data_IF_256195042346
#
_entry.id   IF_256195042346
#
_cell.length_a   1.000
_cell.length_b   1.000
_cell.length_c   1.000
_cell.angle_alpha   90.00
_cell.angle_beta   90.00
_cell.angle_gamma   90.00
#
_symmetry.space_group_name_H-M   'P 1'
#
loop_
_entity.id
_entity.type
_entity.pdbx_description
1 polymer ?
#
# COMPACT_ATOMS: atom_id res chain seq x y z
N UNK A 1 -14.64 43.53 10.96
CA UNK A 1 -13.82 42.76 10.28
C UNK A 1 -12.46 43.02 11.19
N UNK A 2 -12.06 41.55 11.82
CA UNK A 2 -10.57 41.36 12.14
C UNK A 2 -10.21 40.34 11.62
N UNK A 3 -9.80 39.95 10.25
CA UNK A 3 -9.09 39.30 9.65
C UNK A 3 -7.71 39.60 9.97
N UNK A 4 -6.63 39.22 10.64
CA UNK A 4 -5.43 39.09 10.45
C UNK A 4 -4.18 39.06 11.36
N UNK A 5 -3.30 37.73 11.57
CA UNK A 5 -2.04 37.52 12.56
C UNK A 5 -2.19 36.90 13.47
N UNK A 6 -3.20 35.84 13.64
CA UNK A 6 -2.01 34.12 13.64
C UNK A 6 -1.05 33.84 12.81
N UNK A 7 -0.12 34.20 12.33
CA UNK A 7 0.81 34.21 11.61
C UNK A 7 1.87 33.33 12.88
N UNK A 8 1.79 31.92 12.55
CA UNK A 8 2.36 30.94 13.19
C UNK A 8 3.96 31.50 12.80
N UNK A 9 4.81 31.13 14.06
CA UNK A 9 6.32 31.18 14.03
C UNK A 9 6.52 29.76 13.86
N UNK A 10 6.36 29.39 12.73
CA UNK A 10 6.88 28.27 12.26
C UNK A 10 8.61 28.35 12.62
N UNK A 11 8.57 27.46 13.26
CA UNK A 11 10.13 26.97 14.00
C UNK A 11 10.68 26.56 13.27
N UNK A 12 12.26 27.26 12.82
CA UNK A 12 13.18 26.96 11.81
C UNK A 12 13.11 25.17 11.18
N UNK A 13 13.04 24.13 12.61
CA UNK A 13 13.33 23.00 12.01
C UNK A 13 12.05 22.51 11.18
N UNK A 14 10.51 23.29 11.58
CA UNK A 14 9.35 23.16 10.87
C UNK A 14 9.75 23.32 9.13
N UNK A 15 10.41 24.73 9.15
CA UNK A 15 10.53 24.71 7.75
C UNK A 15 11.95 24.16 7.35
N UNK A 16 12.74 23.58 7.56
CA UNK A 16 13.74 22.67 7.30
C UNK A 16 13.48 21.76 7.06
N UNK A 17 12.12 20.91 7.78
CA UNK A 17 11.57 20.29 7.33
C UNK A 17 10.84 19.74 6.18
N UNK A 18 10.21 21.10 5.61
CA UNK A 18 9.44 21.41 4.64
C UNK A 18 9.68 21.65 3.60
N UNK A 19 10.86 22.01 3.49
CA UNK A 19 12.03 22.62 2.73
C UNK A 19 12.69 20.97 2.00
N UNK A 20 13.53 20.21 3.09
CA UNK A 20 13.38 19.15 2.56
C UNK A 20 12.52 17.66 2.13
N UNK A 21 11.54 18.10 2.70
CA UNK A 21 10.46 17.14 2.17
C UNK A 21 10.01 17.44 0.38
N UNK A 22 10.03 18.87 0.26
CA UNK A 22 10.09 19.51 -1.24
C UNK A 22 11.06 19.19 -2.21
N UNK A 23 12.19 18.90 -1.56
CA UNK A 23 13.61 18.69 -2.40
C UNK A 23 13.68 17.17 -2.34
N UNK A 24 14.30 16.88 -4.13
CA UNK A 24 14.13 15.19 -4.46
C UNK A 24 15.18 14.62 -3.95
N UNK A 25 15.71 15.33 -3.10
CA UNK A 25 17.31 14.99 -2.09
C UNK A 25 16.73 13.66 -1.01
N UNK A 26 15.40 13.55 -0.76
CA UNK A 26 15.24 12.18 -0.08
C UNK A 26 14.73 10.95 -0.49
N UNK A 27 14.90 9.86 -0.61
CA UNK A 27 14.06 8.75 -1.06
C UNK A 27 12.72 8.57 -0.53
N UNK A 28 11.74 8.38 -1.66
CA UNK A 28 10.47 7.89 -0.76
C UNK A 28 9.51 7.57 0.20
N UNK A 29 10.04 6.82 0.79
CA UNK A 29 9.81 5.67 1.83
C UNK A 29 10.77 6.91 2.98
N UNK A 30 11.61 7.28 3.21
CA UNK A 30 11.95 8.21 4.15
C UNK A 30 11.22 9.08 3.83
N UNK A 31 10.44 9.88 3.06
CA UNK A 31 9.45 10.88 3.39
C UNK A 31 8.29 10.04 3.84
N UNK A 32 7.81 8.88 3.99
CA UNK A 32 6.53 8.47 4.78
C UNK A 32 7.02 7.86 6.10
N UNK A 33 8.42 7.43 6.42
CA UNK A 33 8.45 7.45 7.32
C UNK A 33 8.55 8.84 8.36
N UNK A 34 8.91 9.54 7.72
CA UNK A 34 8.91 11.56 8.78
C UNK A 34 7.42 11.68 8.87
N UNK A 35 7.09 11.78 7.52
CA UNK A 35 5.34 12.27 7.99
C UNK A 35 4.78 11.03 8.94
N UNK A 36 4.55 9.60 8.98
CA UNK A 36 4.40 8.97 10.37
C UNK A 36 4.90 9.09 11.33
N UNK A 37 6.27 10.09 11.46
CA UNK A 37 6.47 10.15 12.85
C UNK A 37 5.51 11.47 13.39
N UNK A 38 4.98 12.26 12.76
CA UNK A 38 4.46 13.82 12.42
C UNK A 38 2.84 13.48 13.07
N UNK A 39 2.59 12.50 11.87
CA UNK A 39 0.87 11.80 12.29
C UNK A 39 0.79 11.47 13.79
N UNK A 40 1.93 10.65 14.08
CA UNK A 40 1.94 9.82 15.60
C UNK A 40 1.96 11.30 16.56
N UNK A 41 2.56 12.53 16.20
CA UNK A 41 2.25 13.43 17.18
C UNK A 41 1.34 14.64 17.08
N UNK A 42 0.48 14.67 16.29
CA UNK A 42 -0.54 15.25 15.48
C UNK A 42 -2.14 14.69 15.49
N UNK A 43 -1.83 13.23 15.17
CA UNK A 43 -3.06 12.35 15.83
C UNK A 43 -3.77 13.06 17.51
N UNK A 44 -4.23 14.07 16.95
CA UNK A 44 -5.21 14.53 18.07
C UNK A 44 -6.63 13.44 17.91
N UNK A 45 -6.63 12.72 18.60
CA UNK A 45 -7.86 11.51 18.78
C UNK A 45 -8.69 12.63 19.76
N UNK A 46 -9.97 13.19 19.07
CA UNK A 46 -10.95 13.43 19.67
C UNK A 46 -11.39 12.47 20.62
N UNK A 47 -11.83 12.88 22.21
CA UNK A 47 -11.61 11.89 23.12
C UNK A 47 -12.61 10.84 22.75
N UNK A 48 -11.97 9.86 23.49
CA UNK A 48 -12.99 8.27 23.09
C UNK A 48 -14.62 8.80 23.21
N UNK A 49 -14.77 9.15 24.60
CA UNK A 49 -15.64 9.36 24.99
C UNK A 49 -16.74 10.82 24.33
N UNK A 50 -16.20 11.81 23.75
CA UNK A 50 -17.04 12.42 23.02
C UNK A 50 -17.24 11.81 21.62
N UNK A 51 -16.43 10.88 21.05
CA UNK A 51 -16.99 9.99 19.85
C UNK A 51 -18.70 9.24 20.40
N UNK A 52 -17.93 8.53 21.40
CA UNK A 52 -19.56 7.93 21.85
C UNK A 52 -20.41 8.58 22.06
N UNK A 53 -20.21 9.58 22.95
CA UNK A 53 -21.36 10.64 23.04
C UNK A 53 -22.11 11.29 21.60
N UNK A 54 -21.75 11.66 20.79
CA UNK A 54 -21.89 12.20 19.48
C UNK A 54 -22.90 10.74 19.31
N UNK A 55 -22.52 9.66 18.63
CA UNK A 55 -23.35 8.43 18.72
C UNK A 55 -24.39 8.06 19.40
N UNK A 56 -24.20 8.43 20.95
CA UNK A 56 -25.41 7.94 21.45
C UNK A 56 -26.36 9.22 21.43
N UNK A 57 -26.09 10.15 20.76
CA UNK A 57 -27.20 11.60 21.10
C UNK A 57 -27.71 11.07 19.50
N UNK A 58 -26.94 10.55 18.21
CA UNK A 58 -27.69 10.04 17.15
C UNK A 58 -28.63 9.63 17.42
N UNK A 59 -28.30 8.24 17.63
CA UNK A 59 -29.23 7.46 18.29
C UNK A 59 -30.32 7.59 18.92
N UNK A 60 -30.21 8.22 20.13
CA UNK A 60 -31.43 8.95 20.84
C UNK A 60 -32.16 9.40 19.94
N UNK A 61 -31.82 10.39 19.34
CA UNK A 61 -32.44 11.19 18.12
C UNK A 61 -33.12 10.13 16.85
N UNK A 62 -32.31 9.48 16.55
CA UNK A 62 -33.45 8.76 15.71
C UNK A 62 -34.18 7.52 15.97
N UNK A 63 -34.37 7.08 17.44
CA UNK A 63 -35.24 6.86 18.41
C UNK A 63 -36.34 7.92 18.86
N UNK A 64 -36.03 9.38 18.55
CA UNK A 64 -37.68 10.14 18.67
C UNK A 64 -37.14 9.97 20.33
N UNK A 65 -36.22 9.55 20.78
CA UNK A 65 -36.12 10.27 22.63
C UNK A 65 -35.66 11.62 22.93
N UNK A 66 -36.15 12.44 22.86
CA UNK A 66 -35.66 14.03 23.01
C UNK A 66 -35.05 14.20 24.30
N UNK A 67 -36.13 13.63 25.65
CA UNK A 67 -35.61 13.59 26.76
C UNK A 67 -33.96 13.22 27.52
N UNK A 68 -33.46 12.14 26.18
CA UNK A 68 -32.27 11.49 26.34
C UNK A 68 -31.54 12.25 25.13
N UNK A 69 -31.95 12.03 24.65
CA UNK A 69 -30.70 12.92 23.50
C UNK A 69 -30.62 14.14 24.43
N UNK A 70 -31.14 15.24 24.94
CA UNK A 70 -31.20 16.70 25.70
C UNK A 70 -30.15 16.19 26.91
N UNK A 71 -30.22 14.93 27.64
CA UNK A 71 -29.26 14.88 28.96
C UNK A 71 -27.93 14.18 27.75
N UNK A 72 -27.88 14.16 27.74
CA UNK A 72 -26.38 13.70 26.83
C UNK A 72 -25.82 14.88 25.86
N UNK A 73 -26.41 15.72 24.98
CA UNK A 73 -26.07 16.90 24.82
C UNK A 73 -25.76 17.87 26.34
N UNK A 74 -26.29 17.19 27.58
CA UNK A 74 -25.77 18.17 28.52
C UNK A 74 -24.43 17.65 28.44
N UNK A 75 -24.27 16.37 29.13
CA UNK A 75 -23.13 15.89 28.61
C UNK A 75 -21.82 16.04 28.14
N UNK A 76 -22.04 16.29 26.97
CA UNK A 76 -21.42 16.65 25.82
C UNK A 76 -20.79 18.12 26.25
N UNK A 77 -21.49 18.88 26.46
CA UNK A 77 -21.43 20.47 27.22
C UNK A 77 -20.53 20.26 27.42
N UNK A 78 -20.86 19.61 29.11
CA UNK A 78 -19.91 19.48 29.57
C UNK A 78 -18.26 19.21 29.56
N UNK A 79 -18.08 17.74 29.12
CA UNK A 79 -16.89 17.49 28.71
C UNK A 79 -16.16 18.61 27.73
N UNK A 80 -17.11 18.74 27.22
CA UNK A 80 -16.56 20.36 25.66
C UNK A 80 -15.98 21.25 26.37
N UNK A 81 -16.45 21.90 27.61
CA UNK A 81 -16.15 22.78 28.56
C UNK A 81 -14.96 22.69 29.54
N UNK A 82 -15.09 21.20 29.89
CA UNK A 82 -13.73 20.75 30.09
C UNK A 82 -12.66 20.46 29.85
N UNK A 83 -12.92 19.87 28.31
CA UNK A 83 -11.47 20.06 27.21
C UNK A 83 -10.67 21.62 27.16
N UNK A 84 -11.95 22.32 26.82
CA UNK A 84 -11.73 23.89 26.92
C UNK A 84 -10.41 24.03 27.86
N UNK A 85 -11.30 23.99 29.30
CA UNK A 85 -10.63 24.32 30.71
C UNK A 85 -9.22 23.55 30.52
N UNK A 86 -8.84 22.10 30.09
CA UNK A 86 -8.01 21.41 30.33
C UNK A 86 -6.94 22.39 29.51
N UNK A 87 -7.00 22.45 27.90
CA UNK A 87 -6.33 23.31 26.98
C UNK A 87 -5.96 24.52 27.30
N UNK A 88 -7.06 25.65 28.16
CA UNK A 88 -6.16 26.93 28.86
C UNK A 88 -5.24 26.77 29.78
N UNK A 89 -5.44 25.52 30.82
CA UNK A 89 -4.65 24.78 31.64
C UNK A 89 -3.29 25.01 31.43
N UNK A 90 -3.09 23.87 29.78
CA UNK A 90 -2.15 23.27 29.30
C UNK A 90 -1.45 24.63 28.71
N UNK A 91 -1.79 25.51 28.46
CA UNK A 91 -1.32 26.68 27.46
C UNK A 91 -0.74 27.66 28.65
N UNK A 92 -1.67 28.02 29.73
CA UNK A 92 -1.07 28.68 30.80
C UNK A 92 0.53 28.14 31.69
N UNK A 93 0.59 26.09 31.59
CA UNK A 93 1.97 25.57 31.77
C UNK A 93 3.06 26.08 30.85
N UNK A 94 2.56 25.96 29.55
CA UNK A 94 3.40 26.15 28.58
C UNK A 94 4.24 27.47 28.44
N UNK A 95 3.17 28.44 29.31
CA UNK A 95 3.83 30.23 29.14
C UNK A 95 4.82 30.44 30.48
N UNK A 96 4.78 29.22 31.75
CA UNK A 96 5.56 28.95 32.57
C UNK A 96 6.48 28.38 32.48
N UNK A 97 6.29 27.20 32.31
CA UNK A 97 7.54 26.28 32.05
C UNK A 97 8.18 25.93 30.28
N UNK A 98 9.37 25.94 30.16
CA UNK A 98 9.59 25.79 28.38
C UNK A 98 9.58 24.41 28.48
N UNK A 99 8.85 23.85 27.13
CA UNK A 99 8.84 22.38 26.82
C UNK A 99 9.33 21.44 27.21
N UNK A 100 10.49 21.98 26.58
CA UNK A 100 12.01 20.99 26.89
C UNK A 100 11.81 20.58 28.56
N UNK A 101 11.44 21.12 29.82
CA UNK A 101 11.89 20.97 30.50
C UNK A 101 10.00 20.29 31.18
N UNK A 102 9.30 20.76 30.69
CA UNK A 102 8.04 20.08 31.02
C UNK A 102 8.29 18.20 30.47
N UNK A 103 8.88 18.22 29.26
CA UNK A 103 8.79 16.90 28.68
C UNK A 103 10.06 16.03 29.28
N UNK A 104 11.16 17.00 30.08
CA UNK A 104 12.04 15.84 31.11
C UNK A 104 11.82 15.91 32.29
N UNK A 105 10.51 16.09 33.05
CA UNK A 105 9.65 15.72 34.19
C UNK A 105 9.09 14.30 33.94
N UNK A 106 8.43 13.91 32.02
CA UNK A 106 7.98 13.03 32.32
C UNK A 106 8.85 11.79 31.80
N UNK A 107 10.15 12.01 31.85
CA UNK A 107 10.89 10.86 31.48
C UNK A 107 10.88 9.74 31.92
N UNK A 108 10.64 9.79 32.73
CA UNK A 108 10.28 8.79 33.88
C UNK A 108 8.90 7.78 34.28
N UNK A 109 8.04 8.58 33.71
CA UNK A 109 6.66 8.10 33.56
C UNK A 109 6.49 7.13 32.52
N UNK A 110 6.01 5.81 33.25
CA UNK A 110 5.65 4.57 32.36
C UNK A 110 4.94 5.35 30.53
N UNK A 111 3.66 5.84 30.85
CA UNK A 111 2.76 6.26 29.98
C UNK A 111 3.57 6.93 28.63
N UNK A 112 4.72 8.13 29.20
CA UNK A 112 5.41 8.69 28.25
C UNK A 112 6.72 7.82 27.46
N UNK A 113 6.77 6.96 28.29
CA UNK A 113 8.22 5.49 27.74
C UNK A 113 7.43 5.28 26.96
N UNK A 114 6.11 4.38 26.90
CA UNK A 114 5.19 3.77 25.95
C UNK A 114 5.73 4.68 24.90
N UNK A 115 4.95 5.92 24.67
CA UNK A 115 4.73 6.48 23.42
C UNK A 115 6.00 6.69 22.97
N UNK A 116 7.19 7.13 23.70
CA UNK A 116 8.62 7.11 22.76
C UNK A 116 9.50 6.23 21.98
N UNK A 117 9.13 5.25 22.93
CA UNK A 117 9.57 3.65 22.16
C UNK A 117 8.46 2.76 21.75
N UNK A 118 7.21 3.41 21.74
CA UNK A 118 6.44 2.80 20.54
C UNK A 118 6.69 3.42 19.19
N UNK A 119 6.80 5.21 19.47
CA UNK A 119 7.17 5.69 18.31
C UNK A 119 8.69 5.27 17.71
N UNK A 120 9.41 4.91 18.01
CA UNK A 120 11.06 4.39 17.83
C UNK A 120 10.52 2.70 17.29
N UNK A 121 9.74 1.88 18.06
CA UNK A 121 10.10 0.77 17.56
C UNK A 121 9.33 0.89 15.84
N UNK A 122 8.02 1.77 15.83
CA UNK A 122 7.48 2.27 14.54
C UNK A 122 8.22 2.27 13.52
N UNK A 123 9.06 3.77 13.78
CA UNK A 123 10.32 4.03 12.86
C UNK A 123 11.17 2.63 12.43
N UNK A 124 11.64 1.93 13.75
CA UNK A 124 12.98 1.12 13.46
C UNK A 124 11.95 -0.01 12.18
N UNK A 125 11.10 -0.65 12.47
CA UNK A 125 10.02 -1.70 11.42
C UNK A 125 9.77 -0.93 10.36
N UNK A 126 9.79 0.11 10.48
CA UNK A 126 9.25 0.77 8.88
C UNK A 126 10.51 1.17 8.35
N UNK A 127 11.48 1.95 8.73
CA UNK A 127 13.18 1.77 8.27
C UNK A 127 13.51 0.15 7.97
N UNK A 128 13.49 -0.53 8.66
CA UNK A 128 13.31 -1.64 8.08
C UNK A 128 12.49 -2.46 7.09
N UNK A 129 11.48 -2.56 6.69
CA UNK A 129 10.87 -2.43 5.45
C UNK A 129 11.30 -1.63 4.45
N UNK A 130 11.45 -0.49 4.18
CA UNK A 130 12.10 0.26 3.70
C UNK A 130 13.47 0.20 3.18
N UNK A 131 14.39 -0.37 4.00
CA UNK A 131 15.84 -0.95 3.55
C UNK A 131 15.46 -2.50 2.90
N UNK A 132 14.76 -3.37 3.30
CA UNK A 132 14.33 -4.77 3.44
C UNK A 132 13.80 -4.54 1.65
N UNK A 133 12.72 -3.35 1.55
CA UNK A 133 11.65 -3.89 0.04
C UNK A 133 12.14 -2.31 -0.33
N UNK A 134 13.21 -1.38 -1.02
CA UNK A 134 13.07 -0.34 -1.57
C UNK A 134 12.19 -0.31 -2.87
N UNK A 135 11.74 -1.13 -3.68
CA UNK A 135 10.67 -0.83 -4.55
C UNK A 135 9.14 -0.72 -4.48
N UNK A 136 9.15 -0.72 -3.08
CA UNK A 136 7.29 -0.58 -2.98
C UNK A 136 6.82 0.49 -3.27
N UNK A 137 7.58 2.08 -3.87
CA UNK A 137 7.09 2.73 -4.37
C UNK A 137 5.93 3.23 -5.83
N UNK A 138 6.12 1.80 -6.10
CA UNK A 138 5.75 2.02 -7.50
C UNK A 138 4.95 0.44 -7.92
N UNK A 139 4.77 -0.51 -6.96
CA UNK A 139 4.29 -1.70 -7.17
C UNK A 139 2.64 -1.84 -6.92
N UNK A 140 1.95 -2.02 -8.39
CA UNK A 140 1.17 -2.35 -8.85
C UNK A 140 0.84 -3.72 -8.13
N UNK A 141 -0.01 -4.13 -6.91
CA UNK A 141 0.21 -5.15 -6.20
C UNK A 141 0.84 -6.43 -6.74
N UNK A 142 2.48 -6.37 -6.18
CA UNK A 142 3.01 -7.58 -6.19
C UNK A 142 2.02 -8.86 -5.58
N UNK A 143 0.94 -9.43 -5.96
CA UNK A 143 0.50 -10.75 -5.55
C UNK A 143 1.91 -11.70 -6.46
N UNK A 144 2.63 -12.45 -4.85
CA UNK A 144 4.10 -12.98 -5.33
C UNK A 144 3.77 -13.55 -6.38
N UNK A 145 5.34 -13.66 -6.75
CA UNK A 145 5.60 -13.81 -7.98
C UNK A 145 5.41 -15.31 -8.08
N UNK A 146 4.23 -15.92 -8.48
CA UNK A 146 4.26 -17.01 -8.58
C UNK A 146 5.47 -17.64 -9.60
N UNK A 147 6.01 -18.48 -9.16
CA UNK A 147 7.53 -19.13 -9.81
C UNK A 147 6.83 -19.53 -11.26
N UNK A 148 6.95 -18.96 -12.52
CA UNK A 148 6.31 -19.67 -14.07
C UNK A 148 6.66 -20.85 -13.79
N UNK A 149 5.63 -21.65 -13.79
CA UNK A 149 5.76 -23.00 -14.19
C UNK A 149 6.36 -22.96 -15.48
N UNK A 150 7.41 -23.52 -15.27
CA UNK A 150 8.12 -23.76 -16.66
C UNK A 150 7.72 -25.15 -17.08
N UNK A 151 7.08 -25.45 -17.88
CA UNK A 151 6.72 -26.94 -19.15
C UNK A 151 7.83 -27.16 -19.92
N UNK A 152 8.61 -28.21 -20.28
CA UNK A 152 9.21 -28.88 -21.04
C UNK A 152 8.50 -29.53 -22.41
N UNK A 153 8.64 -29.27 -23.21
CA UNK A 153 7.70 -29.71 -24.82
C UNK A 153 8.93 -30.24 -25.48
N UNK A 154 8.54 -31.80 -25.48
CA UNK A 154 9.82 -32.56 -26.20
C UNK A 154 8.71 -33.28 -27.20
N UNK A 155 10.25 -33.88 -28.45
CA UNK A 155 9.52 -34.61 -29.50
C UNK A 155 10.98 -34.64 -30.00
N UNK A 156 10.93 -36.32 -30.26
CA UNK A 156 12.09 -36.68 -31.18
C UNK A 156 13.44 -37.00 -30.84
N UNK A 157 13.62 -36.78 -29.27
CA UNK A 157 14.33 -36.72 -28.31
C UNK A 157 15.28 -34.80 -28.13
N UNK A 158 14.57 -33.64 -29.10
CA UNK A 158 14.59 -32.61 -28.37
C UNK A 158 13.80 -32.22 -28.06
N UNK A 159 13.88 -31.11 -26.90
CA UNK A 159 13.31 -30.43 -25.83
C UNK A 159 14.00 -28.46 -25.81
N UNK A 160 12.23 -27.70 -25.96
CA UNK A 160 12.12 -26.61 -25.74
C UNK A 160 11.68 -26.67 -24.37
N UNK A 161 11.79 -25.05 -23.22
CA UNK A 161 11.11 -24.86 -22.68
C UNK A 161 9.87 -23.64 -23.01
N UNK A 162 9.07 -23.97 -22.62
CA UNK A 162 7.71 -22.98 -22.55
C UNK A 162 7.06 -22.11 -21.10
N UNK A 163 8.10 -21.23 -20.69
CA UNK A 163 7.39 -20.82 -19.32
C UNK A 163 6.21 -20.43 -19.44
N UNK A 164 5.48 -20.72 -18.21
CA UNK A 164 4.21 -19.84 -18.25
C UNK A 164 4.00 -18.44 -17.30
N UNK A 165 4.10 -17.13 -18.42
CA UNK A 165 3.98 -15.92 -17.54
C UNK A 165 3.33 -15.14 -17.38
N UNK A 166 2.76 -14.52 -16.24
CA UNK A 166 1.84 -13.24 -16.00
C UNK A 166 2.32 -12.07 -15.95
N UNK A 167 2.04 -11.21 -16.66
CA UNK A 167 1.25 -10.87 -17.92
C UNK A 167 1.15 -11.24 -18.87
N UNK A 168 0.22 -10.69 -19.82
CA UNK A 168 0.62 -11.32 -21.38
C UNK A 168 2.11 -10.65 -21.63
N UNK A 169 2.95 -11.42 -22.08
CA UNK A 169 3.96 -11.21 -22.95
C UNK A 169 3.97 -11.54 -24.30
N UNK A 170 4.61 -10.38 -25.47
CA UNK A 170 4.86 -11.11 -26.77
C UNK A 170 4.93 -12.29 -27.03
N UNK A 171 4.49 -13.19 -28.23
CA UNK A 171 4.69 -14.46 -28.51
C UNK A 171 5.76 -14.25 -28.85
N UNK A 172 6.35 -13.63 -29.49
CA UNK A 172 8.10 -13.63 -29.83
C UNK A 172 9.07 -13.87 -28.85
N UNK A 173 8.81 -13.68 -27.50
CA UNK A 173 9.32 -14.28 -26.56
C UNK A 173 9.39 -15.40 -26.42
N UNK A 174 8.60 -16.54 -26.80
CA UNK A 174 8.30 -18.00 -26.75
C UNK A 174 8.93 -18.71 -28.73
N UNK A 175 9.43 -17.68 -29.37
CA UNK A 175 9.40 -17.87 -30.47
C UNK A 175 10.03 -19.61 -30.64
N UNK A 176 10.72 -19.80 -29.92
CA UNK A 176 12.39 -20.62 -30.15
C UNK A 176 10.66 -22.30 -29.79
N UNK A 177 10.43 -22.25 -28.66
CA UNK A 177 9.20 -23.37 -28.09
C UNK A 177 7.82 -23.03 -29.17
N UNK A 178 7.46 -22.22 -30.26
CA UNK A 178 6.22 -22.21 -31.19
C UNK A 178 6.89 -22.53 -32.27
N UNK A 179 8.01 -21.92 -32.80
CA UNK A 179 9.00 -22.85 -34.03
C UNK A 179 8.93 -23.88 -33.84
N UNK A 180 9.44 -25.13 -32.72
CA UNK A 180 9.53 -26.27 -32.43
C UNK A 180 8.19 -27.24 -32.83
N UNK A 181 6.79 -26.11 -32.10
CA UNK A 181 5.49 -26.91 -32.83
C UNK A 181 4.98 -26.83 -33.65
N UNK A 182 5.79 -26.01 -34.89
CA UNK A 182 5.59 -25.75 -36.56
C UNK A 182 4.68 -24.36 -36.42
N UNK A 183 5.01 -23.35 -35.90
CA UNK A 183 3.98 -21.78 -35.94
C UNK A 183 5.46 -21.09 -36.97
N UNK A 184 5.05 -20.26 -37.42
CA UNK A 184 6.12 -19.68 -38.32
C UNK A 184 5.84 -18.12 -38.28
N UNK A 185 6.87 -17.29 -38.48
CA UNK A 185 7.41 -15.82 -37.89
C UNK A 185 7.49 -15.33 -39.34
N UNK A 186 7.16 -14.17 -39.53
CA UNK A 186 7.11 -13.41 -40.38
C UNK A 186 8.18 -11.97 -40.00
N UNK A 187 8.69 -11.73 -40.68
CA UNK A 187 9.87 -10.20 -39.99
C UNK A 187 11.11 -10.45 -39.64
N UNK A 188 11.68 -9.43 -38.94
CA UNK A 188 12.86 -9.97 -38.86
C UNK A 188 13.22 -9.44 -37.19
N UNK A 189 14.39 -10.05 -36.64
CA UNK A 189 14.05 -10.08 -34.63
C UNK A 189 12.89 -9.92 -34.02
N UNK A 190 13.00 -9.04 -33.31
CA UNK A 190 11.89 -8.63 -32.17
C UNK A 190 10.97 -8.44 -32.96
N UNK A 191 11.15 -7.52 -33.73
CA UNK A 191 9.34 -7.30 -34.45
C UNK A 191 9.13 -8.72 -35.23
N UNK A 192 9.60 -9.81 -35.56
CA UNK A 192 8.51 -10.62 -36.51
C UNK A 192 7.45 -10.88 -35.42
N UNK A 193 6.75 -11.23 -36.61
CA UNK A 193 4.90 -11.46 -35.89
C UNK A 193 4.55 -13.13 -36.61
N UNK A 194 3.63 -13.60 -35.47
CA UNK A 194 3.33 -15.00 -35.56
C UNK A 194 2.15 -15.22 -36.90
N UNK A 195 2.53 -15.71 -38.00
CA UNK A 195 1.86 -15.54 -39.27
C UNK A 195 0.21 -16.62 -38.74
N UNK A 196 0.33 -17.17 -38.21
CA UNK A 196 -1.22 -18.13 -37.54
C UNK A 196 -1.61 -17.74 -36.37
N UNK A 197 -2.34 -17.30 -36.16
CA UNK A 197 -3.02 -16.77 -34.64
C UNK A 197 -3.55 -17.74 -33.71
N UNK A 198 -3.95 -18.56 -34.52
CA UNK A 198 -4.76 -19.72 -34.15
C UNK A 198 -4.28 -21.23 -34.49
N UNK A 199 -4.62 -22.40 -33.56
CA UNK A 199 -4.20 -23.80 -33.72
C UNK A 199 -5.29 -24.61 -33.86
N UNK A 200 -5.57 -25.70 -34.64
CA UNK A 200 -6.98 -26.57 -34.18
C UNK A 200 -6.48 -27.35 -33.91
N UNK A 201 -7.69 -28.14 -32.49
CA UNK A 201 -7.64 -29.41 -32.07
C UNK A 201 -8.26 -30.45 -32.62
N UNK A 202 -7.78 -31.52 -31.98
CA UNK A 202 -8.18 -32.89 -32.51
C UNK A 202 -9.64 -33.07 -32.58
N UNK A 203 -10.26 -32.10 -31.99
CA UNK A 203 -11.99 -32.15 -31.84
C UNK A 203 -12.51 -31.47 -32.94
N UNK A 204 -11.48 -30.41 -33.80
CA UNK A 204 -11.39 -29.31 -34.69
C UNK A 204 -12.00 -28.16 -34.55
N UNK A 205 -11.72 -28.17 -33.23
CA UNK A 205 -12.26 -26.20 -32.68
C UNK A 205 -10.71 -25.77 -32.74
N UNK A 206 -10.89 -24.46 -33.17
CA UNK A 206 -10.08 -23.38 -33.45
C UNK A 206 -9.74 -22.49 -31.92
N UNK A 207 -8.79 -22.52 -31.57
CA UNK A 207 -7.90 -22.48 -30.33
C UNK A 207 -6.88 -20.97 -30.59
N UNK A 208 -6.62 -20.02 -30.02
CA UNK A 208 -6.23 -19.04 -30.05
C UNK A 208 -4.46 -19.29 -29.80
N UNK A 209 -3.63 -19.36 -30.68
CA UNK A 209 -2.23 -19.13 -29.68
C UNK A 209 -1.64 -18.50 -29.10
N UNK A 210 -2.06 -18.56 -27.31
CA UNK A 210 -1.54 -18.59 -25.89
C UNK A 210 -1.06 -19.90 -25.28
N UNK A 211 0.08 -19.31 -24.66
CA UNK A 211 0.84 -20.18 -23.64
C UNK A 211 0.15 -21.25 -23.02
N UNK A 212 -0.81 -20.74 -22.35
CA UNK A 212 -2.60 -21.33 -21.61
C UNK A 212 -3.01 -22.47 -22.56
N UNK A 213 -3.40 -22.30 -23.81
CA UNK A 213 -3.92 -23.35 -24.93
C UNK A 213 -2.93 -24.06 -25.32
N UNK A 214 -1.98 -23.80 -25.72
CA UNK A 214 -0.72 -24.90 -25.84
C UNK A 214 -0.35 -25.52 -24.72
N UNK A 215 0.07 -25.36 -23.67
CA UNK A 215 -0.17 -26.30 -22.46
C UNK A 215 -1.22 -27.17 -22.29
N UNK A 216 -2.16 -26.84 -22.47
CA UNK A 216 -3.66 -27.16 -22.40
C UNK A 216 -3.80 -28.38 -23.21
N UNK A 217 -3.55 -27.75 -24.23
CA UNK A 217 -3.51 -28.80 -25.09
C UNK A 217 -2.81 -30.43 -25.34
N UNK A 218 -1.52 -29.95 -25.04
CA UNK A 218 -0.30 -30.76 -24.80
C UNK A 218 -0.92 -31.53 -23.83
N UNK A 219 -1.10 -30.98 -22.32
CA UNK A 219 -1.44 -32.30 -21.19
C UNK A 219 -2.50 -32.81 -21.64
N UNK A 220 -3.62 -32.67 -22.24
CA UNK A 220 -4.79 -33.20 -22.99
C UNK A 220 -4.41 -34.23 -23.87
N UNK A 221 -3.71 -34.11 -24.93
CA UNK A 221 -3.63 -35.17 -25.61
C UNK A 221 -4.15 -34.67 -26.96
N UNK A 222 -4.85 -33.15 -26.59
CA UNK A 222 -6.19 -32.70 -27.85
C UNK A 222 -5.36 -31.99 -28.89
N UNK A 223 -3.88 -31.86 -28.96
CA UNK A 223 -3.50 -31.17 -30.59
C UNK A 223 -1.79 -31.25 -29.87
N UNK A 224 -1.11 -31.08 -31.59
CA UNK A 224 0.72 -31.28 -31.39
C UNK A 224 0.63 -32.56 -31.49
N UNK A 225 0.30 -33.67 -32.04
CA UNK A 225 0.16 -35.34 -32.17
C UNK A 225 1.63 -35.42 -32.49
N UNK A 226 2.43 -36.62 -31.44
CA UNK A 226 4.04 -36.71 -31.33
C UNK A 226 4.58 -35.55 -30.44
N UNK A 227 4.24 -34.77 -30.19
CA UNK A 227 4.82 -34.06 -29.00
C UNK A 227 3.97 -34.54 -27.21
N UNK A 228 5.28 -34.20 -26.33
CA UNK A 228 4.91 -34.87 -24.75
C UNK A 228 5.16 -33.11 -24.47
N UNK A 229 4.62 -32.92 -22.99
CA UNK A 229 4.79 -32.07 -22.01
C UNK A 229 5.49 -32.38 -20.67
N UNK A 230 5.95 -31.99 -20.16
CA UNK A 230 6.63 -32.41 -18.51
C UNK A 230 6.64 -30.95 -17.96
#
# INVERSE_FOLDING_TARGET
MPDSQTNEALTSSKLEYESAIGLSQHVPQAKTISEMVLDAFQTAKESEEIRELRAAIRLAQDEHDDDKAYELMGQLKRLKDAEAADSAALADLGTQFPISRILSSYKNDPAFQELVYGLALKVLNQTHQAISNPNTAKSKTTRARKEAEVYTISKDGQSVSLPLRTPRSNLNVDREALEFLGFTFVGEGDTAELQETTFVDNEGSELPVTRKNIVTALQQGKAFNAYSIA
#
